data_IF_727298053965
#
_entry.id   IF_727298053965
#
_cell.length_a   1.000
_cell.length_b   1.000
_cell.length_c   1.000
_cell.angle_alpha   90.00
_cell.angle_beta   90.00
_cell.angle_gamma   90.00
#
_symmetry.space_group_name_H-M   'P 1'
#
loop_
_entity.id
_entity.type
_entity.pdbx_description
1 polymer ?
#
# COMPACT_ATOMS: atom_id res chain seq x y z
N UNK A 1 10.28 -8.38 -10.33
CA UNK A 1 9.01 -8.48 -9.57
C UNK A 1 8.69 -9.15 -8.71
N UNK A 2 8.91 -9.33 -7.65
CA UNK A 2 8.23 -10.51 -7.24
C UNK A 2 6.82 -10.55 -6.46
N UNK A 3 6.11 -9.42 -5.97
CA UNK A 3 5.20 -8.80 -5.70
C UNK A 3 4.15 -9.32 -7.21
N UNK A 4 4.59 -9.11 -8.46
CA UNK A 4 3.81 -8.87 -9.85
C UNK A 4 3.79 -10.30 -9.76
N UNK A 5 4.99 -11.13 -10.02
CA UNK A 5 4.76 -12.95 -9.85
C UNK A 5 4.17 -13.20 -8.55
N UNK A 6 3.76 -12.46 -7.53
CA UNK A 6 2.84 -13.26 -6.58
C UNK A 6 1.30 -12.99 -6.86
N UNK A 7 1.10 -12.16 -7.69
CA UNK A 7 -0.36 -11.74 -8.27
C UNK A 7 -0.56 -10.59 -7.85
N UNK A 8 0.41 -9.65 -7.51
CA UNK A 8 -0.05 -8.30 -6.80
C UNK A 8 0.13 -6.96 -8.15
N UNK A 9 -1.68 -6.49 -7.89
CA UNK A 9 -1.29 -5.24 -8.79
C UNK A 9 -0.48 -4.04 -8.15
N UNK A 10 0.71 -3.60 -9.23
CA UNK A 10 1.45 -2.48 -7.97
C UNK A 10 0.86 -1.49 -8.76
N UNK A 11 0.33 -0.47 -7.70
CA UNK A 11 -0.49 0.79 -8.21
C UNK A 11 0.42 1.75 -7.05
N UNK A 12 0.46 2.95 -8.40
CA UNK A 12 1.25 4.27 -7.57
C UNK A 12 -0.26 5.28 -6.19
N UNK A 13 1.11 5.17 -5.32
CA UNK A 13 -0.38 5.88 -4.55
C UNK A 13 -0.88 7.68 -4.73
N UNK A 14 0.06 8.13 -5.58
CA UNK A 14 -0.40 9.13 -6.24
C UNK A 14 -1.45 9.26 -7.34
N UNK A 15 -1.74 8.01 -7.90
CA UNK A 15 -3.32 7.67 -8.78
C UNK A 15 -3.78 7.31 -7.84
N UNK A 16 -4.10 7.01 -6.79
CA UNK A 16 -5.36 6.67 -5.64
C UNK A 16 -5.73 8.37 -5.27
N UNK A 17 -4.48 8.99 -4.92
CA UNK A 17 -4.89 10.65 -4.32
C UNK A 17 -5.22 11.51 -5.16
N UNK A 18 -5.55 11.13 -6.46
CA UNK A 18 -5.49 12.08 -7.61
C UNK A 18 -7.04 11.41 -8.36
N UNK A 19 -7.79 10.28 -7.70
CA UNK A 19 -8.52 9.60 -8.43
C UNK A 19 -8.87 8.82 -9.62
N UNK A 20 -7.51 8.43 -9.86
CA UNK A 20 -7.22 8.11 -11.02
C UNK A 20 -7.23 6.14 -11.51
N UNK A 21 -7.31 5.82 -10.13
CA UNK A 21 -7.35 4.31 -9.43
C UNK A 21 -8.32 4.66 -7.99
N UNK A 22 -8.87 3.41 -8.43
CA UNK A 22 -9.83 2.49 -6.99
C UNK A 22 -9.09 1.48 -6.63
N UNK A 23 -9.39 1.70 -5.35
CA UNK A 23 -8.72 -0.10 -4.66
C UNK A 23 -10.17 -0.84 -4.32
N UNK A 24 -10.09 -2.20 -5.17
CA UNK A 24 -11.59 -3.00 -5.48
C UNK A 24 -11.37 -4.14 -4.16
N UNK A 25 -12.38 -4.56 -3.78
CA UNK A 25 -12.35 -5.74 -2.82
C UNK A 25 -12.19 -6.77 -3.57
N UNK A 26 -11.60 -7.75 -3.37
CA UNK A 26 -11.02 -8.81 -3.63
C UNK A 26 -9.87 -8.89 -4.88
N UNK A 27 -9.25 -8.40 -5.14
CA UNK A 27 -7.47 -7.86 -6.05
C UNK A 27 -6.63 -8.11 -4.86
N UNK A 28 -5.19 -8.52 -4.94
CA UNK A 28 -4.57 -8.60 -4.41
C UNK A 28 -3.63 -7.26 -4.71
N UNK A 29 -2.98 -6.32 -3.96
CA UNK A 29 -2.93 -5.06 -4.80
C UNK A 29 -1.36 -4.50 -3.63
N UNK A 30 -0.28 -3.76 -3.74
CA UNK A 30 0.61 -3.49 -4.14
C UNK A 30 0.54 -1.85 -3.95
N UNK A 31 0.41 -0.92 -2.96
CA UNK A 31 0.38 0.57 -3.24
C UNK A 31 1.69 0.97 -2.78
N UNK A 32 2.40 1.27 -4.05
CA UNK A 32 4.26 1.91 -3.54
C UNK A 32 3.65 3.27 -3.71
N UNK A 33 4.84 3.82 -3.20
CA UNK A 33 4.99 5.31 -2.62
C UNK A 33 6.68 5.49 -2.65
N UNK A 34 7.25 6.58 -2.98
CA UNK A 34 8.27 7.01 -2.93
C UNK A 34 8.55 6.99 -1.42
N UNK A 35 9.95 6.30 -1.36
CA UNK A 35 10.45 5.93 -0.15
C UNK A 35 11.94 6.28 -0.12
N UNK A 36 12.51 6.73 -0.78
CA UNK A 36 14.19 7.09 -0.70
C UNK A 36 14.56 7.63 0.21
N UNK A 37 14.05 9.22 0.50
CA UNK A 37 14.49 9.76 1.92
C UNK A 37 14.05 8.84 3.42
N UNK A 38 12.49 8.14 2.71
CA UNK A 38 11.64 7.72 4.61
C UNK A 38 12.82 6.44 4.59
N UNK A 39 13.01 5.59 3.92
CA UNK A 39 13.70 4.32 4.52
C UNK A 39 15.56 4.97 4.67
N UNK A 40 16.02 5.53 4.69
CA UNK A 40 16.78 6.07 6.01
C UNK A 40 16.70 6.06 7.16
N UNK A 41 15.85 6.60 7.68
CA UNK A 41 15.72 6.44 8.83
C UNK A 41 15.11 5.06 9.72
N UNK A 42 15.38 4.13 8.58
CA UNK A 42 15.13 2.72 8.85
C UNK A 42 14.53 2.14 8.76
N UNK A 43 12.80 2.54 8.77
CA UNK A 43 11.69 2.33 9.24
C UNK A 43 10.97 1.98 7.64
N UNK A 44 9.83 0.92 7.79
CA UNK A 44 9.19 1.03 6.47
C UNK A 44 7.56 1.10 6.79
N UNK A 45 6.60 1.57 5.83
CA UNK A 45 4.85 1.89 5.93
C UNK A 45 4.31 1.56 7.64
N UNK A 46 4.91 0.49 7.74
CA UNK A 46 4.32 -0.14 9.42
C UNK A 46 5.12 0.81 10.34
N UNK A 47 6.22 0.73 10.08
CA UNK A 47 6.93 1.68 11.51
C UNK A 47 6.66 3.15 11.34
N UNK A 48 6.16 3.70 10.48
CA UNK A 48 5.21 4.91 10.52
C UNK A 48 3.78 5.54 10.44
N UNK A 49 3.02 3.91 10.63
CA UNK A 49 1.67 3.89 10.97
C UNK A 49 1.52 3.48 12.67
N UNK A 50 0.47 4.34 12.99
CA UNK A 50 -0.38 3.63 14.67
C UNK A 50 -2.22 3.81 14.52
N UNK A 51 -2.63 2.86 14.06
CA UNK A 51 -3.51 2.34 13.54
C UNK A 51 -4.19 2.93 14.82
N UNK A 52 -5.31 3.89 15.19
CA UNK A 52 -6.55 4.24 15.91
C UNK A 52 -7.43 3.40 16.15
N UNK A 53 -8.14 2.95 15.13
CA UNK A 53 -9.37 2.50 15.40
C UNK A 53 -8.98 1.36 13.82
N UNK A 54 -9.95 0.34 13.88
CA UNK A 54 -9.88 -0.56 12.40
C UNK A 54 -10.86 -1.44 12.35
N UNK A 55 -11.93 -0.99 11.49
CA UNK A 55 -13.26 -1.97 11.04
C UNK A 55 -12.70 -3.24 11.32
N UNK A 56 -13.85 -4.34 11.94
CA UNK A 56 -13.93 -5.62 12.29
C UNK A 56 -14.07 -6.67 10.60
N UNK A 57 -13.21 -7.45 10.79
CA UNK A 57 -13.01 -8.23 9.58
C UNK A 57 -13.65 -9.03 9.20
N UNK A 58 -14.69 -9.39 8.68
CA UNK A 58 -15.65 -10.95 8.41
C UNK A 58 -14.82 -12.29 7.91
N UNK A 59 -14.14 -12.70 8.47
CA UNK A 59 -13.71 -14.09 8.31
C UNK A 59 -14.32 -14.98 7.81
#
# INVERSE_FOLDING_TARGET
NALDKAGFEIIDANDIITDIRSIDAGKLIAVAMEGAELSRGGGGCRCMTMPVHRDKVNW
#
